data_IF_696805168411
#
_entry.id   IF_696805168411
#
_cell.length_a   1.000
_cell.length_b   1.000
_cell.length_c   1.000
_cell.angle_alpha   90.00
_cell.angle_beta   90.00
_cell.angle_gamma   90.00
#
_symmetry.space_group_name_H-M   'P 1'
#
loop_
_entity.id
_entity.type
_entity.pdbx_description
1 polymer ?
#
# COMPACT_ATOMS: atom_id res chain seq x y z
N UNK A 1 -18.28 57.78 -19.27
CA UNK A 1 -18.59 56.51 -18.21
C UNK A 1 -18.27 55.48 -19.26
N UNK A 2 -18.84 55.37 -20.46
CA UNK A 2 -19.02 54.01 -21.23
C UNK A 2 -17.51 53.96 -22.10
N UNK A 3 -16.60 54.60 -22.55
CA UNK A 3 -15.44 54.43 -22.56
C UNK A 3 -14.60 54.22 -21.60
N UNK A 4 -14.77 54.39 -20.52
CA UNK A 4 -13.90 53.30 -19.34
C UNK A 4 -14.54 52.20 -19.07
N UNK A 5 -15.86 51.76 -19.58
CA UNK A 5 -16.16 50.32 -19.32
C UNK A 5 -15.68 49.26 -20.16
N UNK A 6 -15.57 50.51 -21.41
CA UNK A 6 -15.01 49.44 -22.68
C UNK A 6 -13.74 49.24 -23.14
N UNK A 7 -13.12 50.32 -22.56
CA UNK A 7 -11.53 49.81 -22.74
C UNK A 7 -10.34 49.68 -21.84
N UNK A 8 -11.23 49.81 -20.32
CA UNK A 8 -10.38 49.65 -19.00
C UNK A 8 -11.48 48.25 -18.10
N UNK A 9 -12.70 48.13 -18.33
CA UNK A 9 -12.83 47.59 -17.20
C UNK A 9 -13.45 45.97 -17.95
N UNK A 10 -13.70 46.18 -19.42
CA UNK A 10 -13.79 44.89 -20.28
C UNK A 10 -12.74 43.70 -19.96
N UNK A 11 -11.95 44.91 -20.67
CA UNK A 11 -10.28 43.79 -20.96
C UNK A 11 -9.82 43.50 -19.60
N UNK A 12 -10.01 43.93 -18.30
CA UNK A 12 -9.55 43.75 -17.33
C UNK A 12 -10.59 42.18 -17.05
N UNK A 13 -11.65 42.63 -16.96
CA UNK A 13 -12.60 41.09 -16.97
C UNK A 13 -11.90 40.21 -18.02
N UNK A 14 -11.73 40.16 -19.05
CA UNK A 14 -11.17 39.15 -20.05
C UNK A 14 -9.50 38.46 -19.44
N UNK A 15 -9.08 39.24 -18.87
CA UNK A 15 -7.41 38.78 -18.22
C UNK A 15 -8.08 37.77 -17.40
N UNK A 16 -8.65 38.40 -16.02
CA UNK A 16 -9.37 37.66 -15.22
C UNK A 16 -9.94 36.62 -15.38
N UNK A 17 -10.83 36.23 -16.71
CA UNK A 17 -11.49 35.45 -17.01
C UNK A 17 -10.49 34.33 -17.42
N UNK A 18 -9.54 34.83 -18.47
CA UNK A 18 -7.91 34.21 -18.58
C UNK A 18 -7.31 33.37 -17.64
N UNK A 19 -7.30 34.19 -16.69
CA UNK A 19 -6.85 33.10 -15.84
C UNK A 19 -7.36 32.24 -15.18
N UNK A 20 -8.69 32.67 -14.73
CA UNK A 20 -9.45 31.78 -13.95
C UNK A 20 -9.18 29.82 -15.01
N UNK A 21 -9.59 30.09 -15.57
CA UNK A 21 -9.36 29.27 -17.18
C UNK A 21 -8.51 28.65 -17.25
N UNK A 22 -7.10 29.25 -17.14
CA UNK A 22 -6.04 28.87 -16.73
C UNK A 22 -5.68 27.80 -15.36
N UNK A 23 -5.75 28.75 -14.18
CA UNK A 23 -5.56 28.03 -13.00
C UNK A 23 -6.69 26.68 -12.85
N UNK A 24 -8.06 26.72 -13.25
CA UNK A 24 -9.08 25.90 -13.76
C UNK A 24 -8.60 24.57 -14.60
N UNK A 25 -7.62 24.89 -15.26
CA UNK A 25 -7.10 23.50 -16.19
C UNK A 25 -5.91 22.38 -15.33
N UNK A 26 -5.30 23.69 -14.93
CA UNK A 26 -3.82 23.34 -14.14
C UNK A 26 -4.32 22.30 -13.19
N UNK A 27 -5.26 23.32 -12.07
CA UNK A 27 -5.61 22.28 -10.93
C UNK A 27 -5.83 20.91 -11.01
N UNK A 28 -6.72 20.38 -11.68
CA UNK A 28 -6.46 18.86 -11.63
C UNK A 28 -5.16 18.41 -11.96
N UNK A 29 -4.07 18.46 -12.98
CA UNK A 29 -3.03 18.26 -13.61
C UNK A 29 -2.13 17.93 -12.18
N UNK A 30 -2.06 19.32 -11.27
CA UNK A 30 -1.06 19.35 -10.50
C UNK A 30 -1.72 18.46 -8.88
N UNK A 31 -3.18 18.35 -9.21
CA UNK A 31 -3.71 17.47 -8.08
C UNK A 31 -3.05 15.74 -8.37
N UNK A 32 -3.53 15.41 -9.84
CA UNK A 32 -3.04 13.79 -10.36
C UNK A 32 -1.53 13.86 -10.19
N UNK A 33 -0.51 15.14 -10.24
CA UNK A 33 1.08 14.57 -10.10
C UNK A 33 1.09 14.38 -8.90
N UNK A 34 0.70 15.29 -7.54
CA UNK A 34 0.55 15.30 -6.06
C UNK A 34 -0.02 13.54 -5.56
N UNK A 35 -1.40 13.57 -6.26
CA UNK A 35 -1.73 11.77 -5.94
C UNK A 35 -0.71 10.95 -6.33
N UNK A 36 -0.21 10.54 -7.32
CA UNK A 36 0.62 9.62 -7.81
C UNK A 36 1.90 9.72 -7.00
N UNK A 37 2.25 10.68 -6.73
CA UNK A 37 3.76 10.42 -5.72
C UNK A 37 3.37 10.38 -4.37
N UNK A 38 2.30 10.58 -3.81
CA UNK A 38 1.79 9.93 -2.78
C UNK A 38 1.16 8.93 -2.84
N UNK A 39 0.32 8.12 -3.78
CA UNK A 39 0.16 6.72 -3.65
C UNK A 39 1.49 6.12 -4.20
N UNK A 40 2.60 6.26 -4.65
CA UNK A 40 3.81 5.84 -5.07
C UNK A 40 4.41 5.29 -3.54
N UNK A 41 4.69 6.26 -2.85
CA UNK A 41 5.26 5.82 -1.27
C UNK A 41 3.93 5.18 -0.04
N UNK A 42 2.68 5.41 -0.54
CA UNK A 42 2.06 4.40 0.17
C UNK A 42 2.15 3.10 -0.13
N UNK A 43 1.67 3.22 -1.51
CA UNK A 43 1.70 1.50 -1.37
C UNK A 43 3.42 0.61 -2.13
N UNK A 44 4.38 1.49 -1.44
CA UNK A 44 5.76 0.68 -1.25
C UNK A 44 5.18 -0.02 0.24
N UNK A 45 4.43 0.97 1.08
CA UNK A 45 4.33 1.19 2.78
C UNK A 45 3.74 -0.46 2.92
N UNK A 46 2.19 -0.37 2.48
CA UNK A 46 1.58 -1.63 1.80
C UNK A 46 2.39 -2.41 1.72
N UNK A 47 3.12 -2.69 0.51
CA UNK A 47 4.21 -3.67 -0.35
C UNK A 47 5.17 -4.20 1.41
N UNK A 48 5.55 -2.95 2.21
CA UNK A 48 6.17 -3.59 3.32
C UNK A 48 5.42 -4.13 4.27
N UNK A 49 4.37 -4.46 4.24
CA UNK A 49 3.66 -4.54 5.11
C UNK A 49 2.84 -6.01 4.94
N UNK A 50 2.71 -6.40 3.54
CA UNK A 50 2.80 -7.52 2.91
C UNK A 50 3.72 -8.71 3.11
N UNK A 51 5.45 -8.12 2.88
CA UNK A 51 6.07 -8.73 3.12
C UNK A 51 6.43 -8.97 4.80
N UNK A 52 6.06 -8.35 5.79
CA UNK A 52 5.78 -8.55 7.06
C UNK A 52 5.13 -10.02 7.28
N UNK A 53 3.76 -9.75 6.79
CA UNK A 53 2.84 -9.86 7.17
C UNK A 53 2.80 -11.53 6.57
N UNK A 54 3.45 -12.16 5.20
CA UNK A 54 3.65 -13.39 4.42
C UNK A 54 5.02 -14.28 5.18
N UNK A 55 5.88 -12.86 5.89
CA UNK A 55 7.15 -13.94 6.36
C UNK A 55 6.34 -14.45 8.27
N UNK A 56 5.30 -13.59 8.67
CA UNK A 56 4.82 -14.14 10.33
C UNK A 56 3.98 -14.75 9.75
N UNK A 57 3.17 -14.68 8.79
CA UNK A 57 2.30 -16.19 8.26
C UNK A 57 2.87 -17.00 8.04
N UNK A 58 4.27 -17.33 7.90
CA UNK A 58 5.13 -18.72 7.34
C UNK A 58 5.45 -18.94 8.99
N UNK A 59 5.90 -18.39 9.94
CA UNK A 59 6.24 -18.44 11.24
C UNK A 59 5.01 -19.02 11.88
N UNK A 60 4.42 -18.31 12.10
CA UNK A 60 2.94 -18.61 12.88
C UNK A 60 1.93 -19.00 12.45
N UNK A 61 1.42 -19.45 10.74
CA UNK A 61 0.49 -20.01 10.37
C UNK A 61 -0.93 -18.87 10.29
N UNK A 62 -0.38 -17.84 10.87
CA UNK A 62 -1.65 -16.79 10.94
C UNK A 62 -1.49 -15.28 10.23
N UNK A 63 -1.88 -14.27 10.08
CA UNK A 63 -1.55 -12.99 9.91
C UNK A 63 -1.57 -12.23 11.22
N UNK A 64 -0.84 -10.81 11.09
CA UNK A 64 -1.19 -10.77 12.29
C UNK A 64 -1.71 -9.64 12.58
N UNK A 65 -3.25 -9.05 13.42
CA UNK A 65 -3.68 -8.10 13.58
C UNK A 65 -3.57 -6.77 14.08
N UNK A 66 -2.45 -6.91 14.51
CA UNK A 66 -1.74 -5.10 14.88
C UNK A 66 -0.32 -5.20 14.08
N UNK A 67 0.01 -4.05 13.77
CA UNK A 67 1.11 -3.32 12.98
C UNK A 67 2.27 -3.42 14.43
N UNK A 68 2.02 -2.69 15.61
CA UNK A 68 3.35 -3.01 16.19
C UNK A 68 3.21 -4.57 16.88
N UNK A 69 2.83 -5.75 16.63
CA UNK A 69 3.29 -6.92 16.66
C UNK A 69 4.31 -7.05 15.38
N UNK A 70 3.74 -6.47 14.38
CA UNK A 70 4.82 -6.63 13.08
C UNK A 70 5.97 -6.21 13.11
N UNK A 71 6.39 -5.04 13.96
CA UNK A 71 7.79 -4.08 14.00
C UNK A 71 7.84 -5.05 15.12
N UNK A 72 7.49 -5.67 16.23
CA UNK A 72 8.39 -6.37 17.15
C UNK A 72 8.87 -7.58 16.48
N UNK A 73 7.74 -8.38 15.58
CA UNK A 73 8.68 -8.92 14.55
C UNK A 73 9.68 -8.89 13.79
N UNK A 74 9.77 -8.11 13.02
CA UNK A 74 10.79 -7.63 12.54
C UNK A 74 12.28 -7.51 13.43
N UNK A 75 11.98 -7.07 14.36
CA UNK A 75 13.15 -6.25 15.16
C UNK A 75 13.61 -7.54 16.07
N UNK A 76 12.81 -8.61 16.91
CA UNK A 76 13.09 -9.64 17.55
C UNK A 76 12.91 -11.07 16.87
N UNK A 77 11.82 -11.19 16.13
CA UNK A 77 11.77 -11.88 15.36
C UNK A 77 12.73 -13.21 14.55
N UNK A 78 12.70 -14.29 14.69
CA UNK A 78 13.70 -15.47 13.76
C UNK A 78 13.08 -15.87 12.98
N UNK A 79 13.41 -16.21 11.53
CA UNK A 79 12.81 -17.25 10.70
C UNK A 79 13.44 -18.06 10.05
N UNK A 80 12.37 -19.14 9.83
CA UNK A 80 13.45 -20.32 9.09
C UNK A 80 13.44 -20.23 7.28
N UNK A 81 14.58 -20.04 6.86
CA UNK A 81 14.83 -19.89 5.51
C UNK A 81 15.20 -21.28 4.80
N UNK A 82 14.24 -22.26 4.41
CA UNK A 82 14.44 -23.74 3.78
C UNK A 82 15.20 -23.65 2.25
N UNK A 83 16.35 -23.57 2.72
CA UNK A 83 17.24 -23.70 1.45
C UNK A 83 17.46 -25.55 0.54
N UNK A 84 16.61 -25.84 -0.21
CA UNK A 84 16.70 -27.14 -1.08
C UNK A 84 18.35 -27.07 -1.97
N UNK A 85 18.87 -28.11 -1.37
CA UNK A 85 20.20 -28.20 -2.37
C UNK A 85 19.65 -29.54 -2.98
N UNK A 86 19.57 -29.16 -4.43
CA UNK A 86 19.41 -30.51 -5.50
C UNK A 86 18.34 -30.25 -5.71
N UNK A 87 18.09 -30.86 -6.96
CA UNK A 87 16.78 -30.83 -7.34
C UNK A 87 15.52 -32.16 -7.24
N UNK A 88 14.74 -32.21 -7.23
CA UNK A 88 13.70 -33.94 -6.43
C UNK A 88 13.60 -34.36 -7.71
N UNK A 89 13.93 -33.70 -9.07
CA UNK A 89 13.65 -34.57 -10.35
C UNK A 89 14.75 -35.50 -10.68
N UNK A 90 15.43 -35.24 -9.79
CA UNK A 90 17.15 -35.99 -10.35
C UNK A 90 16.71 -37.10 -9.70
N UNK A 91 16.18 -38.52 -9.83
CA UNK A 91 16.65 -39.61 -9.31
C UNK A 91 16.96 -39.97 -9.08
N UNK A 92 18.99 -39.82 -9.89
CA UNK A 92 20.35 -40.73 -9.01
C UNK A 92 20.52 -39.67 -8.30
N UNK A 93 20.16 -38.20 -8.10
CA UNK A 93 20.75 -37.61 -6.67
C UNK A 93 19.63 -37.75 -4.91
N UNK A 94 18.49 -37.97 -6.21
CA UNK A 94 17.36 -38.25 -4.76
C UNK A 94 17.32 -39.87 -4.49
N UNK A 95 18.25 -40.56 -5.14
CA UNK A 95 18.95 -42.27 -4.81
C UNK A 95 20.15 -42.18 -3.84
N UNK A 96 20.68 -41.78 -4.16
CA UNK A 96 22.09 -41.02 -3.33
C UNK A 96 22.36 -39.87 -2.59
N UNK A 97 21.23 -40.05 -1.80
CA UNK A 97 20.41 -38.70 -0.51
C UNK A 97 21.32 -37.70 -0.77
N UNK A 98 21.49 -37.25 -2.23
CA UNK A 98 22.14 -35.82 -2.00
C UNK A 98 20.95 -34.62 -2.28
N UNK A 99 19.92 -34.70 -2.35
CA UNK A 99 19.01 -33.85 -2.19
C UNK A 99 18.60 -34.06 -0.31
N UNK A 100 19.20 -33.22 0.01
CA UNK A 100 18.68 -32.56 1.38
C UNK A 100 18.24 -30.76 1.87
N UNK A 101 17.34 -30.91 2.53
CA UNK A 101 16.87 -29.52 3.19
C UNK A 101 17.23 -29.00 3.90
N UNK A 102 17.95 -27.87 3.87
CA UNK A 102 18.58 -27.31 5.36
C UNK A 102 18.12 -26.07 5.62
N UNK A 103 17.58 -26.08 7.08
CA UNK A 103 16.88 -25.52 7.45
C UNK A 103 17.72 -24.25 8.50
N UNK A 104 17.79 -22.90 8.13
CA UNK A 104 18.64 -21.77 8.13
C UNK A 104 18.28 -21.33 9.44
N UNK A 105 17.99 -20.87 10.39
CA UNK A 105 17.20 -19.51 11.45
C UNK A 105 17.90 -18.41 11.13
N UNK A 106 17.32 -17.44 10.53
CA UNK A 106 17.95 -16.10 10.43
C UNK A 106 17.05 -15.01 10.93
N UNK A 107 17.86 -13.88 11.78
CA UNK A 107 17.10 -12.90 12.05
C UNK A 107 15.95 -12.35 10.84
N UNK A 108 14.57 -11.60 11.04
CA UNK A 108 13.58 -11.26 10.16
C UNK A 108 14.21 -9.85 9.46
N UNK A 109 15.04 -8.82 10.20
CA UNK A 109 16.01 -7.68 9.82
C UNK A 109 17.19 -8.43 9.19
N UNK A 110 17.69 -9.54 9.44
CA UNK A 110 19.04 -9.54 8.81
C UNK A 110 18.56 -10.18 7.56
N UNK A 111 16.92 -10.43 6.96
CA UNK A 111 16.67 -10.77 5.80
C UNK A 111 15.18 -10.17 4.84
N UNK A 112 14.76 -9.39 5.43
CA UNK A 112 13.55 -8.85 5.13
C UNK A 112 13.81 -7.26 5.47
N UNK A 113 13.35 -6.37 4.04
CA UNK A 113 13.24 -5.45 4.05
C UNK A 113 14.44 -4.43 4.25
N UNK A 114 15.50 -4.52 3.50
CA UNK A 114 16.77 -4.34 3.97
C UNK A 114 17.42 -3.05 2.89
N UNK A 115 16.50 -2.42 2.30
CA UNK A 115 16.71 -0.71 1.74
C UNK A 115 17.46 -0.09 2.50
N UNK A 116 18.08 0.81 1.88
CA UNK A 116 18.70 1.90 2.58
C UNK A 116 17.67 2.93 2.86
N UNK A 117 17.91 3.25 4.41
CA UNK A 117 17.18 3.90 4.94
C UNK A 117 15.43 3.56 5.15
N UNK A 118 15.37 1.94 5.31
CA UNK A 118 14.41 1.34 5.37
C UNK A 118 14.04 1.67 7.17
N UNK A 119 13.18 2.42 8.01
CA UNK A 119 12.59 2.82 9.32
C UNK A 119 11.78 1.75 9.40
N UNK A 120 11.37 1.04 10.64
CA UNK A 120 10.53 0.10 10.66
C UNK A 120 9.33 0.74 11.79
N UNK A 121 9.37 1.19 12.24
CA UNK A 121 8.61 2.47 13.39
C UNK A 121 7.65 3.15 12.17
N UNK A 122 8.12 3.29 11.33
CA UNK A 122 7.62 3.97 10.06
C UNK A 122 6.32 3.37 9.63
N UNK A 123 6.89 2.01 9.35
CA UNK A 123 5.49 1.36 8.91
C UNK A 123 3.91 1.07 9.36
N UNK A 124 4.19 2.22 10.46
CA UNK A 124 2.77 1.71 10.93
C UNK A 124 1.82 3.42 10.29
N UNK A 125 2.44 3.94 9.99
CA UNK A 125 1.98 5.44 9.99
C UNK A 125 2.10 5.74 8.04
N UNK A 126 0.55 6.67 7.97
CA UNK A 126 0.52 6.50 6.45
C UNK A 126 1.25 7.98 6.37
N UNK A 127 2.08 7.50 5.27
CA UNK A 127 2.94 9.17 4.54
C UNK A 127 2.14 10.38 4.75
N UNK A 128 2.44 11.57 4.60
CA UNK A 128 1.51 12.93 4.65
C UNK A 128 0.58 13.55 5.41
N UNK A 129 -0.19 11.98 6.16
CA UNK A 129 -0.89 12.04 7.14
C UNK A 129 -0.97 12.99 8.43
N UNK A 130 0.23 13.76 8.90
CA UNK A 130 0.51 14.09 10.11
C UNK A 130 0.12 12.93 11.12
N UNK A 131 0.64 11.80 10.71
CA UNK A 131 0.90 10.53 12.16
C UNK A 131 -0.20 9.59 12.37
N UNK A 132 -1.17 9.51 11.23
CA UNK A 132 -2.43 8.72 11.00
C UNK A 132 -1.95 7.19 11.02
N UNK A 133 -2.55 6.47 11.44
CA UNK A 133 -2.18 5.03 11.23
C UNK A 133 -2.70 4.56 10.25
N UNK A 134 -2.09 3.29 9.71
CA UNK A 134 -2.95 2.33 8.52
C UNK A 134 -3.44 1.29 9.70
N UNK A 135 -4.84 1.38 9.12
CA UNK A 135 -5.69 0.78 8.95
C UNK A 135 -5.32 -0.61 8.91
N UNK A 136 -5.56 -1.47 9.70
CA UNK A 136 -4.94 -3.45 9.17
C UNK A 136 -5.90 -4.06 10.36
N UNK A 137 -6.21 -5.38 9.10
CA UNK A 137 -7.46 -6.48 10.16
C UNK A 137 -6.78 -7.76 9.99
N UNK A 138 -6.60 -8.86 10.76
CA UNK A 138 -6.46 -9.71 10.01
C UNK A 138 -7.22 -10.87 11.19
N UNK A 139 -8.23 -12.12 10.00
CA UNK A 139 -8.77 -13.03 10.77
C UNK A 139 -8.89 -14.45 10.27
N UNK A 140 -9.04 -15.32 10.92
CA UNK A 140 -9.60 -17.07 9.72
C UNK A 140 -10.83 -16.60 9.37
N UNK A 141 -10.91 -16.31 7.71
CA UNK A 141 -12.04 -17.01 7.19
C UNK A 141 -12.14 -18.47 6.50
N UNK A 142 -13.58 -18.64 6.39
CA UNK A 142 -14.03 -20.05 5.99
C UNK A 142 -14.21 -19.88 4.32
N UNK A 143 -13.32 -20.69 3.33
CA UNK A 143 -13.91 -20.59 2.33
C UNK A 143 -13.33 -22.23 1.31
N UNK A 144 -14.80 -22.50 0.97
CA UNK A 144 -15.32 -23.56 0.62
C UNK A 144 -14.83 -24.99 1.76
N UNK A 145 -15.09 -24.27 2.87
CA UNK A 145 -15.01 -25.61 4.24
C UNK A 145 -13.72 -25.45 4.97
N UNK A 146 -12.76 -24.83 4.54
CA UNK A 146 -11.53 -24.59 4.67
C UNK A 146 -11.19 -23.57 5.39
N UNK A 147 -10.52 -23.33 6.40
CA UNK A 147 -9.87 -22.30 7.31
C UNK A 147 -8.86 -21.53 6.70
N UNK A 148 -8.92 -20.39 6.30
CA UNK A 148 -7.44 -19.68 5.36
C UNK A 148 -7.44 -18.60 6.43
N UNK A 149 -6.26 -18.60 6.69
CA UNK A 149 -5.80 -17.32 7.45
C UNK A 149 -6.01 -15.65 6.21
N UNK A 150 -6.68 -14.69 6.58
CA UNK A 150 -6.66 -13.61 5.70
C UNK A 150 -5.96 -12.38 6.61
N UNK A 151 -5.85 -11.42 5.96
CA UNK A 151 -5.17 -9.89 6.10
C UNK A 151 -5.76 -9.14 5.41
N UNK A 152 -6.10 -7.71 5.60
CA UNK A 152 -6.33 -6.95 5.12
C UNK A 152 -5.71 -5.14 5.92
N UNK A 153 -4.66 -4.28 4.92
CA UNK A 153 -4.53 -3.17 4.99
C UNK A 153 -4.70 -2.28 4.33
N UNK A 154 -5.06 -1.15 4.58
CA UNK A 154 -5.97 -0.18 3.80
C UNK A 154 -5.32 1.13 4.48
N UNK A 155 -5.22 2.04 3.08
CA UNK A 155 -4.78 3.64 3.32
C UNK A 155 -6.04 4.91 2.73
N UNK A 156 -6.86 5.36 3.39
CA UNK A 156 -8.34 6.30 2.87
C UNK A 156 -7.36 6.93 2.12
N UNK A 157 -8.11 7.20 0.77
CA UNK A 157 -7.79 8.46 0.07
C UNK A 157 -7.75 9.79 0.88
N UNK A 158 -8.45 9.92 2.04
CA UNK A 158 -9.09 11.43 2.50
C UNK A 158 -7.95 11.43 3.70
N UNK A 159 -7.01 10.68 3.94
CA UNK A 159 -6.18 10.93 4.80
C UNK A 159 -4.62 10.73 4.19
N UNK A 160 -4.40 9.68 3.14
CA UNK A 160 -3.40 10.04 2.12
C UNK A 160 -3.25 11.32 1.15
N UNK A 161 -4.52 11.58 0.83
CA UNK A 161 -4.14 13.05 0.21
C UNK A 161 -4.66 14.40 1.04
N UNK A 162 -4.51 14.26 2.12
CA UNK A 162 -5.09 15.55 3.04
C UNK A 162 -4.04 16.47 2.35
N UNK A 163 -4.39 17.73 2.35
CA UNK A 163 -3.54 18.95 2.30
C UNK A 163 -3.89 19.10 0.69
N UNK A 164 -4.54 18.33 -0.10
CA UNK A 164 -4.85 18.90 -1.76
C UNK A 164 -6.53 19.74 -1.95
N UNK A 165 -7.03 19.63 -2.84
CA UNK A 165 -8.43 19.91 -3.31
C UNK A 165 -9.40 18.98 -2.99
N UNK A 166 -9.86 19.54 -1.89
CA UNK A 166 -10.86 18.48 -1.09
C UNK A 166 -12.28 18.11 -2.27
N UNK A 167 -12.84 19.08 -3.08
CA UNK A 167 -13.47 18.40 -4.33
C UNK A 167 -12.57 17.36 -5.38
N UNK A 168 -11.75 17.15 -5.59
CA UNK A 168 -11.13 16.60 -6.53
C UNK A 168 -11.15 14.98 -5.80
N UNK A 169 -10.92 15.31 -4.16
CA UNK A 169 -10.78 14.10 -3.56
C UNK A 169 -12.00 13.62 -3.27
N UNK A 170 -13.44 14.42 -3.11
CA UNK A 170 -14.41 13.65 -3.10
C UNK A 170 -15.14 13.20 -4.52
N UNK A 171 -14.60 13.62 -5.43
CA UNK A 171 -14.66 13.16 -6.90
C UNK A 171 -14.02 11.34 -7.10
N UNK A 172 -12.87 11.83 -6.54
CA UNK A 172 -12.06 10.43 -6.70
C UNK A 172 -12.68 9.53 -6.06
N UNK A 173 -12.90 9.32 -4.87
CA UNK A 173 -13.81 8.53 -3.52
C UNK A 173 -15.13 8.57 -4.28
N UNK A 174 -15.64 9.08 -4.53
CA UNK A 174 -17.37 8.78 -5.77
C UNK A 174 -16.97 7.63 -6.64
N UNK A 175 -15.96 7.89 -7.64
CA UNK A 175 -15.40 7.19 -8.86
C UNK A 175 -15.25 5.77 -8.58
N UNK A 176 -14.65 6.10 -7.43
CA UNK A 176 -14.03 4.73 -6.64
C UNK A 176 -15.39 3.66 -6.14
N UNK A 177 -16.15 4.23 -5.26
CA UNK A 177 -17.19 3.43 -4.76
C UNK A 177 -18.42 3.31 -5.61
N UNK A 178 -18.67 4.01 -7.02
CA UNK A 178 -19.66 4.08 -8.07
C UNK A 178 -19.29 2.65 -8.70
N UNK A 179 -18.14 2.36 -8.95
CA UNK A 179 -17.42 0.98 -9.43
C UNK A 179 -16.43 -0.32 -8.28
N UNK A 180 -17.40 -0.08 -7.18
CA UNK A 180 -17.47 -1.09 -5.97
C UNK A 180 -16.28 -1.56 -5.36
N UNK A 181 -15.12 -0.05 -6.07
CA UNK A 181 -13.88 0.11 -5.00
C UNK A 181 -13.68 0.65 -3.95
N UNK A 182 -12.81 0.32 -2.93
CA UNK A 182 -12.47 0.72 -2.11
C UNK A 182 -11.93 1.99 -1.90
N UNK A 183 -11.93 3.35 -1.37
CA UNK A 183 -11.70 4.74 -1.98
C UNK A 183 -10.49 4.92 -1.23
N UNK A 184 -9.35 3.99 -1.38
CA UNK A 184 -8.10 4.43 -1.25
C UNK A 184 -6.93 3.07 -2.26
N UNK A 185 -6.12 3.19 -1.00
CA UNK A 185 -5.15 2.20 -1.33
C UNK A 185 -5.44 0.90 -0.35
N UNK A 186 -5.30 -0.81 -0.81
CA UNK A 186 -5.32 -1.65 0.26
C UNK A 186 -4.80 -2.98 -0.30
N UNK A 187 -3.90 -3.50 0.13
CA UNK A 187 -3.88 -4.95 0.35
C UNK A 187 -3.74 -5.85 0.95
N UNK A 188 -4.55 -7.26 0.74
CA UNK A 188 -4.97 -8.59 0.65
C UNK A 188 -6.68 -8.02 1.18
N UNK A 189 -6.95 -9.19 1.45
CA UNK A 189 -9.14 -9.01 1.54
C UNK A 189 -9.23 -9.67 2.93
N UNK A 190 -10.09 -9.19 3.75
CA UNK A 190 -10.66 -10.53 4.97
C UNK A 190 -12.04 -11.11 4.37
N UNK A 191 -12.53 -10.79 2.92
CA UNK A 191 -13.73 -11.29 2.59
C UNK A 191 -13.41 -12.79 1.88
N UNK A 192 -12.62 -12.45 1.03
CA UNK A 192 -11.86 -13.43 0.10
C UNK A 192 -10.69 -13.73 0.08
N UNK A 193 -9.65 -14.66 -0.26
CA UNK A 193 -8.46 -14.80 -0.72
C UNK A 193 -7.75 -14.38 -1.76
N UNK A 194 -7.27 -13.19 -2.02
CA UNK A 194 -6.74 -12.81 -3.34
C UNK A 194 -5.34 -13.01 -3.34
N UNK A 195 -4.37 -13.26 -2.49
CA UNK A 195 -2.72 -13.62 -2.73
C UNK A 195 -2.24 -12.85 -2.30
N UNK A 196 -3.15 -11.87 -1.33
CA UNK A 196 -2.42 -10.81 -0.51
C UNK A 196 -2.15 -9.92 -1.39
N UNK A 197 -3.00 -9.82 -2.65
CA UNK A 197 -2.64 -8.65 -3.75
C UNK A 197 -3.49 -7.41 -3.48
N UNK A 198 -2.23 -6.27 -4.09
CA UNK A 198 -2.57 -4.94 -3.54
C UNK A 198 -3.82 -4.45 -4.94
N UNK A 199 -5.03 -3.42 -4.22
CA UNK A 199 -5.86 -3.03 -5.25
C UNK A 199 -5.14 -2.17 -6.87
N UNK A 200 -3.80 -2.29 -6.35
CA UNK A 200 -2.76 -1.34 -7.67
C UNK A 200 -1.92 -2.10 -8.64
N UNK A 201 -2.32 -3.48 -8.57
CA UNK A 201 -1.74 -4.64 -9.38
C UNK A 201 -3.28 -4.88 -10.43
#
# INVERSE_FOLDING_TARGET
>A
MKKVITYVVLPLIVLVIGYIIYTSIQEPVVFEKQRRYRETIAIERLKDIRTLQVAYKAKYNKFSGNLDSLINFYNSGIITVIKQVGSMDDSVAVAQKRVFRDSIKIAVKDTLLKRQGFIIDSIAIIPFSGGQRIEMKAIIGKVSGVEVPLFEAAIPFDILLNGLNRQLIVNLNADRKDVDRYPGLKVGSIEAPNNNAGNWE
#
